data_IF_272184992466
#
_entry.id   IF_272184992466
#
_cell.length_a   1.000
_cell.length_b   1.000
_cell.length_c   1.000
_cell.angle_alpha   90.00
_cell.angle_beta   90.00
_cell.angle_gamma   90.00
#
_symmetry.space_group_name_H-M   'P 1'
#
loop_
_entity.id
_entity.type
_entity.pdbx_description
1 polymer ?
#
# COMPACT_ATOMS: atom_id res chain seq x y z
N UNK A 1 -60.61 -41.17 17.59
CA UNK A 1 -61.92 -42.05 16.39
C UNK A 1 -61.75 -40.81 15.77
N UNK A 2 -62.12 -40.45 14.60
CA UNK A 2 -60.89 -42.10 13.37
C UNK A 2 -60.19 -41.17 12.64
N UNK A 3 -59.07 -41.53 12.30
CA UNK A 3 -58.61 -42.09 11.23
C UNK A 3 -59.41 -42.00 9.47
N UNK A 4 -58.15 -41.20 8.61
CA UNK A 4 -57.59 -41.51 7.62
C UNK A 4 -58.40 -41.14 6.10
N UNK A 5 -57.86 -40.76 4.94
CA UNK A 5 -56.95 -40.99 4.45
C UNK A 5 -56.24 -39.95 3.21
N UNK A 6 -55.11 -40.57 2.73
CA UNK A 6 -54.04 -39.50 1.86
C UNK A 6 -54.57 -39.10 0.40
N UNK A 7 -54.29 -38.77 -0.25
CA UNK A 7 -53.56 -38.40 -1.64
C UNK A 7 -54.83 -37.37 -2.80
N UNK A 8 -53.91 -36.99 -3.50
CA UNK A 8 -54.49 -36.36 -4.65
C UNK A 8 -53.50 -34.85 -5.10
N UNK A 9 -52.60 -34.70 -5.51
CA UNK A 9 -51.66 -33.61 -6.12
C UNK A 9 -52.45 -33.74 -7.37
N UNK A 10 -52.44 -32.19 -8.27
CA UNK A 10 -51.99 -32.08 -9.41
C UNK A 10 -52.27 -30.58 -10.22
N UNK A 11 -51.58 -29.72 -9.77
CA UNK A 11 -51.63 -28.27 -10.33
C UNK A 11 -52.65 -28.15 -10.92
N UNK A 12 -53.01 -26.97 -10.72
CA UNK A 12 -52.61 -25.50 -11.66
C UNK A 12 -53.58 -24.20 -11.24
N UNK A 13 -52.82 -23.15 -10.71
CA UNK A 13 -53.22 -21.91 -10.03
C UNK A 13 -53.16 -20.89 -11.41
N UNK A 14 -53.96 -20.04 -11.24
CA UNK A 14 -54.76 -18.70 -11.90
C UNK A 14 -53.37 -18.01 -11.55
N UNK A 15 -53.23 -16.99 -12.76
CA UNK A 15 -52.08 -15.44 -12.56
C UNK A 15 -52.81 -15.13 -11.32
N UNK A 16 -51.88 -14.48 -10.76
CA UNK A 16 -52.12 -12.98 -10.13
C UNK A 16 -50.58 -12.33 -10.56
N UNK A 17 -50.81 -10.94 -11.12
CA UNK A 17 -49.97 -10.06 -11.99
C UNK A 17 -49.80 -9.31 -9.99
N UNK A 18 -49.14 -8.56 -9.89
CA UNK A 18 -47.82 -7.26 -9.54
C UNK A 18 -46.55 -6.90 -9.51
N UNK A 19 -46.70 -5.90 -10.22
CA UNK A 19 -45.13 -5.12 -10.37
C UNK A 19 -44.35 -5.23 -9.05
N UNK A 20 -43.34 -5.04 -9.55
CA UNK A 20 -42.28 -4.00 -8.74
C UNK A 20 -40.31 -4.22 -9.63
N UNK A 21 -40.16 -3.12 -9.73
CA UNK A 21 -38.88 -2.67 -10.60
C UNK A 21 -37.45 -3.21 -10.69
N UNK A 22 -37.10 -3.50 -12.09
CA UNK A 22 -35.98 -3.74 -12.37
C UNK A 22 -34.60 -3.58 -11.22
N UNK A 23 -33.93 -4.47 -11.23
CA UNK A 23 -32.74 -4.70 -10.30
C UNK A 23 -31.66 -4.34 -11.68
N UNK A 24 -30.69 -3.69 -11.62
CA UNK A 24 -29.52 -2.83 -12.86
C UNK A 24 -28.15 -3.49 -12.07
N UNK A 25 -27.84 -4.31 -12.23
CA UNK A 25 -26.46 -4.59 -12.04
C UNK A 25 -26.07 -3.89 -13.25
N UNK A 26 -24.91 -3.28 -12.90
CA UNK A 26 -23.75 -2.46 -14.03
C UNK A 26 -22.50 -3.07 -13.76
N UNK A 27 -22.74 -4.65 -15.07
CA UNK A 27 -21.21 -4.93 -15.08
C UNK A 27 -20.64 -3.93 -16.14
N UNK A 28 -19.67 -3.23 -15.97
CA UNK A 28 -18.88 -2.11 -16.92
C UNK A 28 -18.08 -3.05 -17.64
N UNK A 29 -18.52 -3.65 -19.10
CA UNK A 29 -18.10 -4.26 -19.83
C UNK A 29 -17.08 -2.81 -20.61
N UNK A 30 -15.60 -3.49 -20.67
CA UNK A 30 -14.53 -2.17 -21.09
C UNK A 30 -14.37 -3.30 -22.46
N UNK A 31 -15.39 -3.00 -23.48
CA UNK A 31 -14.91 -3.03 -24.93
C UNK A 31 -13.49 -2.40 -25.29
N UNK A 32 -12.64 -3.13 -25.26
CA UNK A 32 -11.20 -2.78 -26.16
C UNK A 32 -11.66 -2.96 -27.64
N UNK A 33 -12.13 -1.62 -28.18
CA UNK A 33 -11.34 -1.46 -29.97
C UNK A 33 -10.22 -1.68 -29.89
N UNK A 34 -9.65 -2.55 -30.16
CA UNK A 34 -7.76 -2.04 -30.56
C UNK A 34 -7.61 -0.65 -32.07
N UNK A 35 -6.58 0.00 -31.35
CA UNK A 35 -6.16 0.81 -32.03
C UNK A 35 -5.00 0.19 -32.66
N UNK A 36 -5.05 0.31 -34.14
CA UNK A 36 -3.54 -0.21 -34.60
C UNK A 36 -2.99 1.20 -35.13
N UNK A 37 -2.54 0.82 -34.11
CA UNK A 37 -0.91 1.98 -34.19
C UNK A 37 0.25 1.53 -34.46
N UNK A 38 0.68 1.52 -35.91
CA UNK A 38 2.10 1.12 -35.89
C UNK A 38 3.07 1.50 -35.22
N UNK A 39 3.55 1.47 -34.25
CA UNK A 39 4.89 2.29 -33.47
C UNK A 39 6.22 1.76 -34.42
N UNK A 40 6.87 2.61 -34.79
CA UNK A 40 8.12 2.77 -35.87
C UNK A 40 8.62 2.47 -34.16
N UNK A 41 9.38 1.29 -33.76
CA UNK A 41 10.74 1.63 -33.54
C UNK A 41 11.88 1.95 -33.46
N UNK A 42 12.32 2.86 -33.32
CA UNK A 42 13.83 3.41 -33.39
C UNK A 42 14.64 2.94 -33.26
N UNK A 43 15.64 2.45 -34.17
CA UNK A 43 17.20 1.19 -34.51
C UNK A 43 17.82 1.53 -32.91
N UNK A 44 17.60 2.60 -32.42
CA UNK A 44 18.20 3.04 -30.95
C UNK A 44 17.80 2.12 -29.88
N UNK A 45 16.40 2.02 -30.05
CA UNK A 45 16.04 0.96 -28.92
C UNK A 45 16.18 -0.08 -28.92
N UNK A 46 16.22 -0.65 -30.24
CA UNK A 46 16.47 -2.21 -30.12
C UNK A 46 17.79 -2.96 -29.75
N UNK A 47 19.04 -1.73 -30.11
CA UNK A 47 20.06 -2.07 -29.32
C UNK A 47 20.42 -1.59 -28.04
N UNK A 48 19.72 -0.80 -27.10
CA UNK A 48 19.60 -1.06 -25.62
C UNK A 48 19.02 -2.18 -25.14
N UNK A 49 18.12 -2.60 -25.29
CA UNK A 49 17.78 -3.96 -25.17
C UNK A 49 17.96 -5.00 -25.32
N UNK A 50 18.90 -5.01 -26.76
CA UNK A 50 20.04 -6.26 -26.61
C UNK A 50 21.06 -6.19 -26.20
N UNK A 51 21.76 -5.23 -25.50
CA UNK A 51 22.67 -4.50 -24.50
C UNK A 51 21.96 -5.14 -23.46
N UNK A 52 21.04 -4.60 -22.77
CA UNK A 52 20.55 -5.74 -21.19
C UNK A 52 20.94 -7.15 -21.36
N UNK A 53 20.40 -7.65 -22.53
CA UNK A 53 20.95 -9.68 -22.67
C UNK A 53 22.60 -10.03 -21.98
N UNK A 54 23.55 -8.92 -22.30
CA UNK A 54 24.58 -9.10 -22.54
C UNK A 54 26.01 -8.63 -21.21
N UNK A 55 25.11 -7.69 -20.31
CA UNK A 55 25.32 -7.43 -19.05
C UNK A 55 25.20 -9.10 -17.58
N UNK A 56 25.96 -8.27 -17.16
CA UNK A 56 26.45 -9.50 -15.93
C UNK A 56 25.21 -9.19 -15.36
N UNK A 57 25.16 -10.82 -14.64
CA UNK A 57 23.89 -10.31 -13.26
C UNK A 57 23.65 -9.60 -12.33
N UNK A 58 25.18 -9.38 -11.89
CA UNK A 58 25.27 -8.32 -10.93
C UNK A 58 25.30 -6.80 -11.61
N UNK A 59 25.38 -6.58 -12.57
CA UNK A 59 25.29 -5.03 -12.85
C UNK A 59 23.96 -5.33 -13.40
N UNK A 60 23.01 -5.63 -13.99
CA UNK A 60 21.83 -5.35 -14.86
C UNK A 60 20.97 -4.52 -13.92
N UNK A 61 21.12 -4.49 -12.62
CA UNK A 61 19.95 -3.29 -11.62
C UNK A 61 20.59 -2.32 -11.60
N UNK A 62 22.06 -1.94 -12.06
CA UNK A 62 22.20 -0.23 -11.61
C UNK A 62 22.49 0.41 -13.14
N UNK A 63 22.01 -1.24 -14.27
CA UNK A 63 21.60 -0.49 -15.37
C UNK A 63 20.57 -0.09 -15.87
N UNK A 64 19.54 -1.04 -15.03
CA UNK A 64 18.09 -1.30 -14.98
C UNK A 64 17.80 0.97 -14.50
N UNK A 65 18.41 0.35 -13.23
CA UNK A 65 18.38 2.17 -12.70
C UNK A 65 18.86 3.06 -13.88
N UNK A 66 20.05 3.54 -13.38
CA UNK A 66 19.86 4.42 -14.99
C UNK A 66 19.12 4.19 -16.29
N UNK A 67 18.92 3.27 -16.92
CA UNK A 67 17.72 3.55 -18.08
C UNK A 67 16.72 3.96 -17.27
N UNK A 68 16.13 3.86 -16.37
CA UNK A 68 15.53 4.60 -15.46
C UNK A 68 14.93 6.05 -15.35
N UNK A 69 16.09 6.45 -15.07
CA UNK A 69 16.61 8.13 -14.70
C UNK A 69 16.72 8.81 -15.89
N UNK A 70 16.95 8.19 -16.69
CA UNK A 70 17.52 9.29 -18.24
C UNK A 70 16.47 8.81 -19.30
N UNK A 71 15.04 8.04 -18.27
CA UNK A 71 13.74 8.24 -19.09
C UNK A 71 12.43 9.72 -18.78
N UNK A 72 12.02 9.95 -19.95
CA UNK A 72 11.11 11.43 -19.45
C UNK A 72 10.24 10.41 -18.37
N UNK A 73 9.57 11.23 -17.90
CA UNK A 73 8.72 10.83 -16.57
C UNK A 73 7.61 10.74 -17.36
N UNK A 74 6.99 10.50 -18.19
CA UNK A 74 6.08 9.56 -19.11
C UNK A 74 5.46 8.17 -18.74
N UNK A 75 4.52 7.97 -17.88
CA UNK A 75 4.03 6.66 -17.76
C UNK A 75 4.40 5.54 -19.35
N UNK A 76 3.72 6.11 -20.18
CA UNK A 76 4.08 5.60 -21.61
C UNK A 76 5.30 5.00 -21.84
N UNK A 77 6.82 5.90 -21.89
CA UNK A 77 7.61 5.81 -21.57
C UNK A 77 8.48 4.70 -20.75
N UNK A 78 7.86 4.64 -19.56
CA UNK A 78 8.34 4.02 -18.58
C UNK A 78 7.68 2.16 -18.72
N UNK A 79 6.69 2.31 -18.40
CA UNK A 79 5.41 0.82 -19.14
C UNK A 79 6.28 0.28 -20.32
N UNK A 80 6.63 0.61 -21.23
CA UNK A 80 7.20 0.15 -22.70
C UNK A 80 8.51 0.17 -22.40
N UNK A 81 9.04 0.86 -21.93
CA UNK A 81 10.95 0.47 -21.50
C UNK A 81 10.79 -0.77 -20.47
N UNK A 82 10.27 -0.77 -19.73
CA UNK A 82 10.32 -1.99 -18.88
C UNK A 82 9.71 -2.86 -19.53
N UNK A 83 8.76 -3.05 -20.22
CA UNK A 83 7.90 -4.10 -20.94
C UNK A 83 8.83 -4.66 -21.72
N UNK A 84 9.60 -3.78 -22.54
CA UNK A 84 10.27 -4.21 -23.80
C UNK A 84 11.67 -5.09 -22.95
N UNK A 85 12.17 -4.76 -21.68
CA UNK A 85 12.81 -5.02 -20.69
C UNK A 85 12.67 -6.28 -20.21
N UNK A 86 11.41 -6.75 -19.73
CA UNK A 86 11.29 -8.10 -19.53
C UNK A 86 10.84 -8.81 -20.37
N UNK A 87 10.58 -8.47 -21.94
CA UNK A 87 10.41 -9.41 -23.03
C UNK A 87 11.15 -10.36 -22.77
N UNK A 88 12.76 -10.10 -22.73
CA UNK A 88 13.98 -11.03 -22.65
C UNK A 88 14.20 -11.87 -21.85
N UNK A 89 13.34 -11.70 -20.73
CA UNK A 89 13.53 -12.43 -19.53
C UNK A 89 12.88 -13.74 -19.35
N UNK A 90 13.79 -14.75 -19.18
CA UNK A 90 13.14 -15.82 -18.72
C UNK A 90 11.71 -16.22 -17.56
N UNK A 91 11.80 -15.42 -16.96
CA UNK A 91 11.09 -15.85 -15.67
C UNK A 91 10.86 -13.93 -15.09
N UNK A 92 9.80 -13.66 -14.88
CA UNK A 92 9.17 -11.99 -14.05
C UNK A 92 10.84 -11.94 -13.57
N UNK A 93 11.51 -10.94 -13.49
CA UNK A 93 12.96 -10.20 -12.85
C UNK A 93 12.32 -9.39 -11.68
N UNK A 94 11.93 -10.36 -10.50
CA UNK A 94 11.48 -9.86 -9.58
C UNK A 94 11.93 -9.49 -8.54
N UNK A 95 13.56 -10.31 -8.18
CA UNK A 95 14.74 -9.75 -7.56
C UNK A 95 14.90 -8.68 -8.14
N UNK A 96 15.72 -7.89 -9.07
CA UNK A 96 16.49 -7.36 -9.74
C UNK A 96 15.66 -5.96 -9.78
N UNK A 97 13.98 -6.13 -10.12
CA UNK A 97 12.93 -4.75 -9.40
C UNK A 97 13.34 -4.28 -8.22
N UNK A 98 13.36 -5.52 -7.09
CA UNK A 98 13.42 -4.96 -5.69
C UNK A 98 14.92 -4.20 -5.59
N UNK A 99 15.59 -5.04 -6.56
CA UNK A 99 17.11 -4.02 -6.14
C UNK A 99 16.79 -2.69 -6.09
N UNK A 100 16.59 -2.75 -8.10
CA UNK A 100 16.58 -1.44 -8.23
C UNK A 100 15.43 -0.20 -7.23
N UNK A 101 14.54 -0.90 -6.94
CA UNK A 101 13.67 0.06 -6.46
C UNK A 101 14.27 0.73 -5.16
N UNK A 102 15.13 -0.26 -4.49
CA UNK A 102 15.58 0.05 -3.37
C UNK A 102 16.97 1.23 -3.73
N UNK A 103 17.61 1.41 -5.17
CA UNK A 103 18.48 2.17 -5.25
C UNK A 103 17.51 3.57 -5.23
N UNK A 104 16.42 3.14 -6.09
CA UNK A 104 15.74 4.75 -6.43
C UNK A 104 15.71 5.26 -5.29
N UNK A 105 14.84 4.71 -4.22
CA UNK A 105 14.56 5.01 -3.11
C UNK A 105 15.69 5.84 -2.41
N UNK A 106 17.13 5.23 -2.37
CA UNK A 106 18.09 5.61 -1.33
C UNK A 106 18.49 6.71 -2.24
N UNK A 107 18.29 7.11 -3.36
CA UNK A 107 18.34 8.41 -4.60
C UNK A 107 17.17 9.12 -4.26
N UNK A 108 16.11 8.82 -3.30
CA UNK A 108 14.95 9.63 -3.63
C UNK A 108 13.87 10.01 -4.55
N UNK A 109 14.22 9.28 -5.74
CA UNK A 109 13.42 9.40 -7.27
C UNK A 109 11.73 9.03 -6.59
N UNK A 110 11.03 9.32 -5.90
CA UNK A 110 10.22 8.27 -5.75
C UNK A 110 8.95 8.73 -6.69
N UNK A 111 9.28 9.63 -7.56
CA UNK A 111 8.07 9.84 -8.69
C UNK A 111 8.67 8.34 -9.71
N UNK A 112 9.82 7.88 -10.00
CA UNK A 112 10.32 6.72 -10.64
C UNK A 112 9.58 5.52 -9.85
N UNK A 113 9.77 5.29 -8.24
CA UNK A 113 9.81 4.40 -7.25
C UNK A 113 7.93 4.09 -7.41
N UNK A 114 7.38 5.17 -7.63
CA UNK A 114 5.95 4.68 -8.03
C UNK A 114 5.66 4.24 -9.00
N UNK A 115 6.10 4.93 -10.28
CA UNK A 115 5.96 3.67 -11.95
C UNK A 115 6.51 2.70 -11.64
N UNK A 116 7.39 2.36 -11.44
CA UNK A 116 7.78 0.90 -11.67
C UNK A 116 7.21 -0.04 -10.52
N UNK A 117 6.91 0.43 -9.35
CA UNK A 117 6.19 -0.41 -8.34
C UNK A 117 4.16 -0.21 -9.14
N UNK A 118 4.16 0.81 -9.75
CA UNK A 118 2.25 0.37 -10.14
C UNK A 118 2.67 -0.73 -11.52
N UNK A 119 3.89 -0.44 -12.38
CA UNK A 119 3.46 -0.90 -13.62
C UNK A 119 3.56 -2.83 -13.07
N UNK A 120 4.70 -2.83 -11.93
CA UNK A 120 4.84 -4.19 -11.31
C UNK A 120 3.30 -4.34 -10.81
N UNK A 121 2.36 -3.98 -10.16
CA UNK A 121 1.70 -4.24 -9.75
C UNK A 121 0.33 -4.44 -10.93
N UNK A 122 0.43 -4.06 -12.19
CA UNK A 122 -0.51 -3.89 -13.60
C UNK A 122 -0.37 -5.33 -14.40
N UNK A 123 0.91 -5.72 -14.13
CA UNK A 123 1.51 -7.12 -14.43
C UNK A 123 1.12 -8.60 -13.52
N UNK A 124 0.59 -7.89 -12.45
CA UNK A 124 0.37 -9.00 -11.24
C UNK A 124 1.00 -9.41 -10.42
N UNK A 125 2.40 -8.59 -10.40
CA UNK A 125 3.37 -8.74 -10.18
C UNK A 125 3.81 -8.26 -8.42
N UNK A 126 4.23 -8.63 -7.63
CA UNK A 126 4.07 -8.28 -6.66
C UNK A 126 3.49 -7.79 -5.76
N UNK A 127 2.27 -8.32 -5.99
CA UNK A 127 1.25 -8.57 -4.88
C UNK A 127 1.55 -8.77 -3.01
N UNK A 128 2.21 -8.39 -2.30
CA UNK A 128 2.68 -8.35 -1.32
C UNK A 128 2.02 -7.13 -0.24
N UNK A 129 2.10 -7.25 0.78
CA UNK A 129 1.46 -5.79 1.50
C UNK A 129 3.36 -4.81 1.71
N UNK A 130 4.18 -5.52 1.94
CA UNK A 130 5.24 -4.94 1.67
C UNK A 130 5.26 -4.24 0.63
N UNK A 131 5.48 -4.66 -1.05
CA UNK A 131 5.18 -3.97 -1.94
C UNK A 131 3.94 -2.75 -1.73
N UNK A 132 2.91 -3.01 -1.33
CA UNK A 132 1.83 -2.24 -1.35
C UNK A 132 2.29 -0.78 0.03
N UNK A 133 3.04 -0.93 1.32
CA UNK A 133 3.52 -0.59 2.14
C UNK A 133 4.58 0.45 1.18
N UNK A 134 5.41 0.03 0.14
CA UNK A 134 6.56 0.64 -0.21
C UNK A 134 5.90 1.50 -1.10
N UNK A 135 4.70 1.73 -1.89
CA UNK A 135 4.03 2.53 -2.54
C UNK A 135 3.39 3.81 -1.99
N UNK A 136 2.73 3.13 -0.92
CA UNK A 136 2.11 4.28 0.10
C UNK A 136 3.47 5.08 0.78
N UNK A 137 4.54 4.39 1.00
CA UNK A 137 5.47 5.42 1.26
C UNK A 137 5.83 6.44 0.25
N UNK A 138 6.24 5.87 -1.33
CA UNK A 138 6.79 6.66 -2.43
C UNK A 138 5.43 7.33 -2.92
N UNK A 139 4.09 7.23 -2.59
CA UNK A 139 3.17 8.13 -3.15
C UNK A 139 3.22 9.77 -2.10
N UNK A 140 2.98 9.19 -0.47
CA UNK A 140 3.35 10.13 0.16
C UNK A 140 4.60 11.18 -0.03
N UNK A 141 5.77 10.45 -0.30
CA UNK A 141 6.74 11.18 -0.39
C UNK A 141 6.85 12.00 -1.96
N UNK A 142 6.32 11.68 -2.61
CA UNK A 142 5.74 11.98 -4.13
C UNK A 142 4.96 12.78 -3.95
N UNK A 143 3.92 13.52 -2.84
CA UNK A 143 3.07 14.15 -2.43
C UNK A 143 1.78 14.21 -2.80
N UNK A 144 1.50 12.94 -2.66
CA UNK A 144 0.08 12.25 -3.28
C UNK A 144 -0.27 11.57 -2.09
N UNK A 145 -0.40 11.83 -1.05
CA UNK A 145 -0.98 11.23 0.61
C UNK A 145 -2.89 10.92 0.32
N UNK A 146 -3.22 11.55 -0.34
CA UNK A 146 -4.78 10.90 -0.76
C UNK A 146 -4.43 9.71 -1.50
N UNK A 147 -4.05 9.44 -3.09
CA UNK A 147 -3.95 8.25 -3.42
C UNK A 147 -3.62 7.27 -2.75
N UNK A 148 -1.87 7.71 -1.33
CA UNK A 148 -1.32 6.53 -0.47
C UNK A 148 -2.51 6.10 0.22
N UNK A 149 -3.80 7.17 0.71
CA UNK A 149 -4.88 6.56 1.16
C UNK A 149 -5.82 5.62 0.69
N UNK A 150 -5.77 5.50 -0.84
CA UNK A 150 -7.08 5.17 -1.79
C UNK A 150 -6.13 3.62 -1.99
N UNK A 151 -4.96 3.50 -1.75
CA UNK A 151 -3.92 2.30 -1.58
C UNK A 151 -4.35 1.87 -0.13
N UNK A 152 -4.34 2.06 0.46
CA UNK A 152 -4.41 1.84 1.85
C UNK A 152 -5.75 1.51 2.50
N UNK A 153 -6.76 1.89 2.10
CA UNK A 153 -8.03 1.71 1.61
C UNK A 153 -8.55 0.36 1.35
N UNK A 154 -8.50 0.21 0.13
CA UNK A 154 -8.53 -0.76 -0.61
C UNK A 154 -7.83 -2.03 -0.51
N UNK A 155 -6.54 -1.61 -0.16
CA UNK A 155 -5.30 -3.13 -0.15
C UNK A 155 -4.83 -3.52 1.15
N UNK A 156 -5.44 -2.85 2.24
CA UNK A 156 -4.92 -2.80 2.99
C UNK A 156 -5.98 -2.72 4.97
N UNK A 157 -6.79 -1.72 4.74
CA UNK A 157 -7.53 -1.02 5.34
C UNK A 157 -9.02 -2.11 5.58
N UNK A 158 -9.09 -3.32 4.92
CA UNK A 158 -9.86 -4.22 5.74
C UNK A 158 -9.30 -5.28 7.13
N UNK A 159 -7.90 -4.95 7.38
CA UNK A 159 -7.14 -6.29 7.98
C UNK A 159 -6.78 -5.70 8.93
N UNK A 160 -7.26 -4.63 9.91
CA UNK A 160 -6.79 -4.02 11.19
C UNK A 160 -6.65 -5.29 12.00
N UNK A 161 -6.64 -5.88 12.38
CA UNK A 161 -6.26 -6.64 13.08
C UNK A 161 -5.10 -7.89 12.33
N UNK A 162 -3.89 -7.60 11.83
CA UNK A 162 -3.30 -8.65 11.04
C UNK A 162 -2.42 -7.78 10.97
N UNK A 163 -2.67 -6.89 10.10
CA UNK A 163 -1.63 -5.45 9.71
C UNK A 163 -0.62 -5.17 10.70
N UNK A 164 0.86 -5.81 10.26
CA UNK A 164 1.85 -5.19 11.17
C UNK A 164 1.51 -4.06 11.65
N UNK A 165 2.31 -3.59 12.73
CA UNK A 165 2.51 -2.42 13.38
C UNK A 165 3.12 -1.56 13.05
N UNK A 166 4.45 -1.99 11.80
CA UNK A 166 5.58 -1.18 11.39
C UNK A 166 4.69 -0.34 10.31
N UNK A 167 3.89 -1.21 9.49
CA UNK A 167 2.65 -0.18 8.45
C UNK A 167 1.39 0.62 9.17
N UNK A 168 0.80 0.26 10.21
CA UNK A 168 0.06 0.88 10.77
C UNK A 168 1.11 2.28 11.76
N UNK A 169 1.89 2.55 11.79
CA UNK A 169 2.61 3.88 12.61
C UNK A 169 3.28 4.47 10.95
N UNK A 170 3.47 3.54 9.98
CA UNK A 170 3.62 4.67 8.84
C UNK A 170 2.85 5.42 8.52
N UNK A 171 1.47 4.86 8.28
CA UNK A 171 0.40 5.22 7.86
C UNK A 171 -0.11 6.46 8.89
N UNK A 172 0.10 6.35 10.28
CA UNK A 172 -0.30 7.04 11.69
C UNK A 172 0.61 8.45 11.05
N UNK A 173 2.25 8.22 10.80
CA UNK A 173 3.25 9.63 10.26
C UNK A 173 2.68 9.99 9.06
N UNK A 174 1.85 9.16 7.84
CA UNK A 174 1.53 9.67 6.77
C UNK A 174 -0.11 10.20 7.04
N UNK A 175 -0.79 10.09 7.58
CA UNK A 175 -1.62 11.21 7.96
C UNK A 175 -1.58 12.26 8.90
N UNK A 176 -0.69 12.25 9.37
CA UNK A 176 -0.38 13.08 10.95
C UNK A 176 0.12 14.41 10.26
N UNK A 177 1.46 13.96 9.12
CA UNK A 177 2.11 15.22 8.20
C UNK A 177 1.28 15.78 7.30
N UNK A 178 0.31 14.93 6.57
CA UNK A 178 -0.37 15.51 5.88
C UNK A 178 -1.93 16.18 6.07
N UNK A 179 -1.99 16.47 7.47
CA UNK A 179 -3.33 16.86 8.17
C UNK A 179 -4.38 16.31 8.11
N UNK A 180 -4.49 14.61 8.01
CA UNK A 180 -5.53 14.04 7.78
C UNK A 180 -6.02 13.06 9.09
N UNK A 181 -6.47 14.43 9.84
CA UNK A 181 -7.10 14.17 10.95
C UNK A 181 -8.14 12.91 10.67
N UNK A 182 -9.07 13.14 10.03
CA UNK A 182 -9.87 12.31 10.41
C UNK A 182 -10.07 10.58 10.31
N UNK A 183 -9.10 10.50 8.93
CA UNK A 183 -8.29 9.26 8.55
C UNK A 183 -7.19 8.59 9.69
N UNK A 184 -6.78 9.60 10.48
CA UNK A 184 -5.87 9.36 11.28
C UNK A 184 -6.46 8.87 12.47
N UNK A 185 -7.27 9.39 12.95
CA UNK A 185 -8.25 8.89 13.97
C UNK A 185 -9.39 7.86 14.23
N UNK A 186 -9.89 7.60 12.75
CA UNK A 186 -10.48 6.64 12.55
C UNK A 186 -9.84 5.48 12.57
N UNK A 187 -8.23 5.68 11.56
CA UNK A 187 -7.74 4.01 12.07
C UNK A 187 -7.48 4.37 13.20
N UNK A 188 -6.86 4.71 13.80
CA UNK A 188 -6.62 4.40 15.52
C UNK A 188 -8.03 3.66 16.23
N UNK A 189 -9.20 4.20 15.79
CA UNK A 189 -10.17 3.98 16.41
C UNK A 189 -10.68 2.30 16.30
N UNK A 190 -10.03 1.81 14.56
CA UNK A 190 -10.16 0.40 14.16
C UNK A 190 -9.09 -0.10 14.77
N UNK A 191 -8.15 0.43 14.99
CA UNK A 191 -6.97 -0.53 15.96
C UNK A 191 -7.33 -0.59 17.69
N UNK A 192 -7.79 0.14 18.15
CA UNK A 192 -8.26 -0.46 19.44
C UNK A 192 -9.60 -0.77 19.33
N UNK A 193 -10.05 -1.09 18.56
CA UNK A 193 -12.13 -2.04 18.51
C UNK A 193 -11.12 -3.33 18.28
N UNK A 194 -9.65 -3.62 17.50
CA UNK A 194 -9.12 -4.87 17.58
C UNK A 194 -8.41 -5.16 18.91
N UNK A 195 -8.15 -4.55 19.86
CA UNK A 195 -7.82 -4.07 21.33
C UNK A 195 -6.24 -4.04 20.83
N UNK A 196 -5.72 -4.21 19.87
CA UNK A 196 -4.25 -3.59 19.50
C UNK A 196 -4.02 -2.80 20.26
N UNK A 197 -2.89 -3.14 21.00
CA UNK A 197 -2.11 -1.83 21.93
C UNK A 197 -0.90 -0.96 21.70
N UNK A 198 -0.78 0.32 21.01
CA UNK A 198 -0.09 1.44 20.42
C UNK A 198 1.25 0.92 21.18
N UNK A 199 2.74 0.64 20.35
CA UNK A 199 3.99 0.37 21.19
C UNK A 199 4.73 1.23 21.64
N UNK A 200 4.49 2.41 20.64
CA UNK A 200 5.15 3.54 21.35
C UNK A 200 4.56 4.87 21.46
N UNK A 201 4.74 5.34 22.34
CA UNK A 201 4.24 6.78 23.38
C UNK A 201 3.80 7.97 21.53
N UNK A 202 4.76 8.25 20.79
CA UNK A 202 4.89 8.95 19.60
C UNK A 202 3.06 8.44 18.91
N UNK A 203 2.78 7.16 19.01
CA UNK A 203 1.53 6.85 18.09
C UNK A 203 0.35 8.19 18.84
N UNK A 204 0.27 7.80 20.32
CA UNK A 204 -0.23 8.19 21.38
C UNK A 204 -0.71 9.74 20.90
N UNK A 205 0.70 10.31 21.14
CA UNK A 205 0.73 11.76 20.83
C UNK A 205 0.45 12.34 19.42
N UNK A 206 0.38 11.63 18.41
CA UNK A 206 -0.16 11.98 17.55
C UNK A 206 -1.54 11.58 16.82
N UNK A 207 -2.27 10.41 17.76
CA UNK A 207 -3.77 11.07 17.96
C UNK A 207 -4.18 11.70 18.78
N UNK A 208 -3.51 12.01 19.84
CA UNK A 208 -4.38 13.36 20.37
C UNK A 208 -4.23 14.91 19.86
N UNK A 209 -3.25 15.02 19.47
CA UNK A 209 -2.84 15.79 18.51
C UNK A 209 -4.10 16.05 17.21
N UNK A 210 -4.07 14.72 16.59
CA UNK A 210 -5.18 14.94 15.71
C UNK A 210 -6.76 14.89 16.35
N UNK A 211 -7.15 14.32 17.23
CA UNK A 211 -8.12 14.39 17.87
C UNK A 211 -8.13 16.12 18.68
N UNK A 212 -7.46 16.71 19.04
CA UNK A 212 -7.39 18.07 19.11
C UNK A 212 -7.69 19.17 18.16
N UNK A 213 -7.09 18.86 17.11
CA UNK A 213 -7.30 19.72 15.87
C UNK A 213 -8.78 19.27 15.11
N UNK A 214 -9.50 18.28 15.37
CA UNK A 214 -10.67 18.36 15.15
C UNK A 214 -11.66 18.25 16.36
N UNK A 215 -11.40 19.08 17.72
CA UNK A 215 -12.02 19.76 18.31
C UNK A 215 -12.80 18.35 19.46
N UNK A 216 -11.85 17.61 19.43
CA UNK A 216 -12.19 16.24 20.45
C UNK A 216 -11.94 15.69 21.26
N UNK A 217 -11.93 17.15 22.74
CA UNK A 217 -10.90 17.12 23.51
C UNK A 217 -11.29 15.92 24.48
N UNK A 218 -12.43 15.39 24.73
CA UNK A 218 -12.82 14.44 25.26
C UNK A 218 -11.86 12.79 25.03
N UNK A 219 -12.20 12.90 23.95
CA UNK A 219 -11.15 11.46 23.00
C UNK A 219 -9.30 11.89 23.45
N UNK A 220 -9.09 13.00 22.86
CA UNK A 220 -7.65 13.00 23.44
C UNK A 220 -7.45 12.98 24.78
N UNK A 221 -8.14 13.26 25.76
CA UNK A 221 -8.43 13.09 27.42
C UNK A 221 -8.09 11.67 27.82
N UNK A 222 -9.08 10.50 26.88
CA UNK A 222 -9.43 9.64 27.13
C UNK A 222 -8.17 8.47 26.56
N UNK A 223 -7.75 8.85 25.83
CA UNK A 223 -6.47 8.15 24.97
C UNK A 223 -5.25 8.49 25.97
N UNK A 224 -5.08 9.76 26.29
CA UNK A 224 -3.50 10.17 27.18
C UNK A 224 -3.70 9.62 28.52
N UNK A 225 -5.22 9.38 28.96
CA UNK A 225 -5.42 8.64 30.42
C UNK A 225 -4.80 6.83 30.27
N UNK A 226 -5.28 6.50 29.56
CA UNK A 226 -5.37 5.33 28.91
C UNK A 226 -4.05 4.45 28.66
N UNK A 227 -3.18 5.50 27.85
CA UNK A 227 -1.71 5.24 27.66
C UNK A 227 -0.70 5.92 28.22
N UNK A 228 -1.40 6.24 29.74
CA UNK A 228 -0.44 6.98 30.14
C UNK A 228 1.18 6.40 30.99
N UNK A 229 0.70 5.03 30.94
CA UNK A 229 2.30 4.07 31.54
C UNK A 229 2.94 3.79 30.21
N UNK A 230 2.84 4.47 28.64
CA UNK A 230 3.70 4.63 27.81
C UNK A 230 4.25 5.94 27.66
N UNK A 231 4.03 6.99 28.26
CA UNK A 231 4.30 8.21 28.54
C UNK A 231 5.11 8.92 29.45
N UNK A 232 4.69 7.62 30.56
CA UNK A 232 5.47 7.51 31.89
C UNK A 232 7.43 6.83 31.84
N UNK A 233 7.19 5.89 30.92
CA UNK A 233 8.66 4.90 30.73
C UNK A 233 9.87 5.98 30.62
N UNK A 234 9.51 7.16 30.04
CA UNK A 234 10.90 7.42 30.38
C UNK A 234 11.70 7.89 31.28
N UNK A 235 11.17 7.87 32.14
CA UNK A 235 11.80 8.34 33.73
C UNK A 235 11.87 7.06 34.31
N UNK A 236 12.97 6.37 33.49
CA UNK A 236 14.22 5.24 34.59
C UNK A 236 15.05 5.69 34.91
N UNK A 237 15.88 5.62 36.30
CA UNK A 237 17.42 6.58 36.78
C UNK A 237 18.26 5.98 35.81
N UNK A 238 19.25 6.77 36.00
CA UNK A 238 20.65 7.32 35.27
C UNK A 238 21.12 5.96 36.01
N UNK A 239 21.49 5.11 35.87
CA UNK A 239 22.53 4.03 36.57
C UNK A 239 24.07 4.96 36.62
N UNK A 240 24.50 5.06 37.51
CA UNK A 240 25.89 5.76 37.93
C UNK A 240 27.04 4.95 36.97
N UNK A 241 27.46 5.41 36.02
CA UNK A 241 28.59 5.08 35.40
C UNK A 241 30.18 4.98 36.59
N UNK A 242 30.37 3.53 36.85
CA UNK A 242 31.17 3.42 38.18
C UNK A 242 32.58 3.70 37.00
N UNK A 243 33.23 4.79 37.08
CA UNK A 243 34.20 4.75 36.68
C UNK A 243 35.26 3.90 37.88
N UNK A 244 36.27 2.80 37.28
CA UNK A 244 37.01 2.21 38.15
C UNK A 244 38.01 1.40 36.91
N UNK A 245 39.08 2.27 36.92
CA UNK A 245 40.20 1.35 36.47
C UNK A 245 41.63 2.38 37.08
N UNK A 246 41.70 2.46 38.08
CA UNK A 246 43.30 2.85 38.48
C UNK A 246 44.08 2.26 37.79
N UNK A 247 45.43 2.75 37.20
CA UNK A 247 46.88 2.04 36.26
C UNK A 247 47.75 2.20 37.70
N UNK A 248 47.93 0.73 38.19
CA UNK A 248 49.31 1.02 38.71
C UNK A 248 50.52 1.26 38.27
N UNK A 249 51.25 1.79 38.70
CA UNK A 249 52.66 1.53 38.15
C UNK A 249 53.40 0.09 38.44
#
# INVERSE_FOLDING_TARGET
MDQIVNHGCYSTMVQAQTFNQRTANSEDKWNIKAPSHHAEKTVGDIDKYRISSNIAKKDKADFLVKTLLDLENSKEVVYGTLDAWVAWEENFPIALLKRALLILEKEQEWHRVVQVIKWMLSKGQGTTMGTYGQLILALDMDNRSDEAHEIWDSKIGGYYHSVPWQLCRQMIAIYYRNNMWDKLTRLFEELEAYDRKPPEKSIVLRVANAYEALGRLKEKERILEKYNYLLTKDKSPKKPRKHGYKKKK
#
